data_IF_586041371884
#
_entry.id   IF_586041371884
#
_cell.length_a   1.000
_cell.length_b   1.000
_cell.length_c   1.000
_cell.angle_alpha   90.00
_cell.angle_beta   90.00
_cell.angle_gamma   90.00
#
_symmetry.space_group_name_H-M   'P 1'
#
loop_
_entity.id
_entity.type
_entity.pdbx_description
1 polymer ?
#
# COMPACT_ATOMS: atom_id res chain seq x y z
N UNK A 1 -19.08 13.76 -10.01
CA UNK A 1 -18.58 14.59 -9.14
C UNK A 1 -18.61 16.16 -9.47
N UNK A 2 -18.17 16.75 -8.86
CA UNK A 2 -17.87 17.86 -9.19
C UNK A 2 -15.89 18.46 -9.12
N UNK A 3 -15.54 19.02 -9.92
CA UNK A 3 -14.01 18.92 -10.12
C UNK A 3 -13.39 19.31 -8.59
N UNK A 4 -13.52 19.67 -7.81
CA UNK A 4 -13.25 19.67 -6.65
C UNK A 4 -13.05 18.43 -5.65
N UNK A 5 -14.05 17.38 -5.73
CA UNK A 5 -13.98 16.14 -5.18
C UNK A 5 -13.61 15.47 -6.44
N UNK A 6 -13.46 15.33 -7.48
CA UNK A 6 -12.55 14.85 -8.40
C UNK A 6 -11.18 14.71 -8.05
N UNK A 7 -10.25 16.22 -7.96
CA UNK A 7 -9.37 16.10 -7.78
C UNK A 7 -8.40 15.63 -6.23
N UNK A 8 -9.44 15.77 -5.40
CA UNK A 8 -9.07 15.40 -4.05
C UNK A 8 -9.23 13.71 -4.32
N UNK A 9 -9.87 13.46 -4.38
CA UNK A 9 -10.04 11.73 -5.33
C UNK A 9 -9.02 11.04 -5.70
N UNK A 10 -8.34 11.77 -6.39
CA UNK A 10 -7.18 11.17 -7.51
C UNK A 10 -5.82 11.74 -6.20
N UNK A 11 -5.80 12.61 -5.53
CA UNK A 11 -4.76 12.98 -4.85
C UNK A 11 -4.74 11.60 -3.51
N UNK A 12 -5.94 11.48 -3.31
CA UNK A 12 -5.89 10.51 -2.15
C UNK A 12 -5.32 9.06 -2.87
N UNK A 13 -6.11 8.53 -4.20
CA UNK A 13 -5.87 7.75 -4.90
C UNK A 13 -4.02 7.55 -5.07
N UNK A 14 -2.88 8.72 -4.85
CA UNK A 14 -1.84 8.68 -5.20
C UNK A 14 -1.56 8.20 -4.20
N UNK A 15 -2.06 9.34 -3.04
CA UNK A 15 -1.11 8.62 -1.50
C UNK A 15 -0.89 7.30 -1.14
N UNK A 16 -1.98 6.90 -1.31
CA UNK A 16 -2.19 5.74 -1.39
C UNK A 16 -1.68 4.58 -2.06
N UNK A 17 -1.15 4.97 -3.09
CA UNK A 17 -0.14 3.79 -3.71
C UNK A 17 1.26 4.55 -3.32
N UNK A 18 1.68 5.46 -3.14
CA UNK A 18 2.85 6.15 -1.92
C UNK A 18 2.97 4.94 -1.07
N UNK A 19 2.09 5.21 0.03
CA UNK A 19 2.01 4.06 0.98
C UNK A 19 1.90 3.02 0.81
N UNK A 20 1.65 1.96 -0.04
CA UNK A 20 1.07 0.55 -0.97
C UNK A 20 2.88 0.43 -1.40
N UNK A 21 3.74 1.36 -1.61
CA UNK A 21 5.05 1.48 -2.58
C UNK A 21 6.22 0.91 -1.10
N UNK A 22 6.05 2.31 -0.53
CA UNK A 22 6.92 1.72 0.88
C UNK A 22 6.60 0.86 2.08
N UNK A 23 5.13 0.34 1.80
CA UNK A 23 4.95 -0.94 2.64
C UNK A 23 5.65 -1.94 1.41
N UNK A 24 5.57 -2.03 0.98
CA UNK A 24 6.22 -3.35 -0.21
C UNK A 24 8.16 -2.91 -0.03
N UNK A 25 8.64 -1.71 -0.32
CA UNK A 25 9.98 -1.50 0.37
C UNK A 25 10.50 -1.73 1.68
N UNK A 26 9.71 -1.27 2.68
CA UNK A 26 9.94 -2.18 4.10
C UNK A 26 9.51 -3.43 4.12
N UNK A 27 8.73 -4.20 3.82
CA UNK A 27 8.56 -5.62 3.54
C UNK A 27 9.91 -6.65 3.15
N UNK A 28 10.59 -5.68 2.33
CA UNK A 28 11.58 -5.90 1.21
C UNK A 28 12.57 -6.06 1.95
N UNK A 29 13.03 -5.02 2.73
CA UNK A 29 14.56 -4.47 3.69
C UNK A 29 13.96 -5.61 5.05
N UNK A 30 13.13 -5.82 5.54
CA UNK A 30 12.73 -7.24 6.68
C UNK A 30 12.78 -8.19 6.23
N UNK A 31 12.88 -8.55 4.67
CA UNK A 31 13.03 -9.65 4.74
C UNK A 31 14.59 -10.12 4.09
N UNK A 32 15.59 -9.28 3.46
CA UNK A 32 16.95 -8.94 3.14
C UNK A 32 17.78 -8.97 4.08
N UNK A 33 17.40 -7.72 4.63
CA UNK A 33 18.42 -7.29 5.88
C UNK A 33 18.29 -7.61 7.17
N UNK A 34 17.22 -8.03 7.46
CA UNK A 34 17.53 -8.40 8.87
C UNK A 34 17.47 -9.80 8.91
N UNK A 35 18.39 -10.56 9.56
CA UNK A 35 18.84 -11.88 9.45
C UNK A 35 18.96 -12.44 10.73
N UNK A 36 17.65 -13.06 10.77
CA UNK A 36 17.30 -14.00 12.33
C UNK A 36 16.04 -14.80 12.11
N UNK A 37 15.34 -15.50 12.81
CA UNK A 37 14.47 -15.98 13.00
C UNK A 37 13.16 -15.24 12.77
N UNK A 38 12.46 -14.82 12.01
CA UNK A 38 11.20 -14.59 11.74
C UNK A 38 10.77 -13.07 10.91
N UNK A 39 12.13 -12.78 10.35
CA UNK A 39 12.25 -11.95 8.76
C UNK A 39 11.31 -12.27 7.81
N UNK A 40 10.80 -13.81 7.62
CA UNK A 40 9.86 -13.67 6.69
C UNK A 40 8.86 -13.54 7.21
N UNK A 41 8.28 -14.07 8.06
CA UNK A 41 6.64 -13.91 8.97
C UNK A 41 5.91 -12.40 9.16
N UNK A 42 7.59 -11.89 9.51
CA UNK A 42 7.16 -10.07 9.22
C UNK A 42 6.96 -9.44 8.22
N UNK A 43 7.76 -9.70 7.06
CA UNK A 43 7.69 -9.33 5.74
C UNK A 43 6.24 -9.99 5.36
N UNK A 44 5.91 -11.18 5.50
CA UNK A 44 4.75 -11.63 5.17
C UNK A 44 3.81 -10.99 5.68
N UNK A 45 3.29 -10.50 6.97
CA UNK A 45 2.51 -9.67 7.74
C UNK A 45 2.55 -8.62 7.51
N UNK A 46 3.46 -7.63 6.45
CA UNK A 46 3.76 -6.11 6.08
C UNK A 46 2.71 -6.38 4.56
N UNK A 47 3.09 -7.41 4.03
CA UNK A 47 2.50 -7.16 2.41
C UNK A 47 1.18 -7.70 2.63
N UNK A 48 0.25 -8.39 4.11
CA UNK A 48 -0.96 -8.70 3.56
C UNK A 48 -1.89 -7.33 3.90
N UNK A 49 -0.99 -6.29 4.86
CA UNK A 49 -1.66 -4.76 4.60
C UNK A 49 -1.28 -4.30 3.62
N UNK A 50 -0.13 -4.13 2.60
CA UNK A 50 -0.08 -3.83 1.14
C UNK A 50 -1.50 -4.30 0.56
N UNK A 51 -1.39 -5.72 0.36
CA UNK A 51 -2.45 -5.95 -0.47
C UNK A 51 -3.70 -5.50 0.32
N UNK A 52 -4.20 -5.28 1.59
CA UNK A 52 -5.27 -4.75 1.95
C UNK A 52 -5.59 -3.47 1.27
N UNK A 53 -4.58 -2.48 1.26
CA UNK A 53 -3.94 -1.48 0.60
C UNK A 53 -4.80 -1.03 -0.78
N UNK A 54 -3.96 -2.71 -1.76
CA UNK A 54 -4.06 -2.37 -3.17
C UNK A 54 -5.69 -2.54 -3.34
N UNK A 55 -6.36 -3.68 -2.39
CA UNK A 55 -7.29 -3.89 -2.61
C UNK A 55 -8.89 -2.47 -2.69
N UNK A 56 -8.14 -2.01 -1.52
CA UNK A 56 -8.98 -0.46 -1.09
C UNK A 56 -8.77 0.77 -2.33
N UNK A 57 -7.55 0.50 -2.44
CA UNK A 57 -7.14 1.47 -4.37
C UNK A 57 -8.28 1.39 -5.67
N UNK A 58 -8.59 -0.60 -5.34
CA UNK A 58 -8.85 -1.05 -6.91
C UNK A 58 -10.78 -0.49 -6.40
N UNK A 59 -10.68 -0.69 -5.29
CA UNK A 59 -12.29 0.44 -5.16
C UNK A 59 -12.20 1.60 -5.64
N UNK A 60 -11.86 2.66 -4.93
CA UNK A 60 -11.30 3.56 -5.15
C UNK A 60 -10.81 4.31 -6.92
N UNK A 61 -10.43 3.34 -7.31
CA UNK A 61 -10.70 3.40 -9.13
C UNK A 61 -11.73 3.28 -9.38
N UNK A 62 -13.12 2.43 -9.00
CA UNK A 62 -14.67 2.02 -9.62
C UNK A 62 -15.29 3.18 -9.24
N UNK A 63 -14.64 4.64 -8.58
CA UNK A 63 -15.52 5.61 -8.76
C UNK A 63 -15.26 6.94 -9.41
N UNK A 64 -16.19 6.87 -10.24
CA UNK A 64 -16.30 8.28 -11.39
C UNK A 64 -16.71 9.52 -11.10
#
# INVERSE_FOLDING_TARGET
MDASTKRELESIKRELQSIINELNDIASGVNSDFKGIGNEYCSSCIKKVSDKYQWVKRQLNSID
#
